data_IF_677956959874
#
_entry.id   IF_677956959874
#
_cell.length_a   1.000
_cell.length_b   1.000
_cell.length_c   1.000
_cell.angle_alpha   90.00
_cell.angle_beta   90.00
_cell.angle_gamma   90.00
#
_symmetry.space_group_name_H-M   'P 1'
#
loop_
_entity.id
_entity.type
_entity.pdbx_description
1 polymer ?
#
# COMPACT_ATOMS: atom_id res chain seq x y z
N UNK A 1 29.17 -13.89 15.66
CA UNK A 1 27.84 -14.33 14.62
C UNK A 1 28.80 -14.81 13.33
N UNK A 2 29.37 -15.73 13.00
CA UNK A 2 29.51 -15.81 11.56
C UNK A 2 28.85 -16.05 10.73
N UNK A 3 28.25 -15.12 10.05
CA UNK A 3 27.92 -14.65 8.44
C UNK A 3 28.86 -15.98 7.59
N UNK A 4 27.79 -17.07 7.23
CA UNK A 4 28.07 -18.30 6.05
C UNK A 4 28.69 -17.77 5.13
N UNK A 5 30.11 -18.89 4.60
CA UNK A 5 30.87 -17.94 3.33
C UNK A 5 30.00 -17.48 1.96
N UNK A 6 29.08 -18.23 2.18
CA UNK A 6 28.10 -18.35 0.71
C UNK A 6 27.44 -16.74 1.05
N UNK A 7 27.19 -16.44 1.76
CA UNK A 7 26.44 -14.84 2.16
C UNK A 7 27.40 -13.89 1.37
N UNK A 8 28.77 -14.09 1.36
CA UNK A 8 29.73 -12.98 0.54
C UNK A 8 29.83 -12.62 -0.68
N UNK A 9 29.03 -13.69 -1.22
CA UNK A 9 28.72 -13.47 -3.10
C UNK A 9 27.36 -12.19 -3.12
N UNK A 10 27.72 -11.29 -4.11
CA UNK A 10 26.66 -10.67 -4.10
C UNK A 10 24.98 -11.27 -4.71
N UNK A 11 25.86 -12.38 -5.46
CA UNK A 11 24.86 -13.01 -6.20
C UNK A 11 24.14 -13.80 -5.51
N UNK A 12 24.54 -13.96 -4.16
CA UNK A 12 23.26 -14.81 -3.05
C UNK A 12 22.76 -14.54 -2.35
N UNK A 13 23.13 -12.89 -2.17
CA UNK A 13 22.68 -12.30 -1.33
C UNK A 13 21.22 -11.82 -1.91
N UNK A 14 21.63 -11.31 -3.57
CA UNK A 14 20.51 -11.17 -4.29
C UNK A 14 18.92 -12.43 -4.67
N UNK A 15 19.75 -13.38 -4.35
CA UNK A 15 19.33 -14.50 -4.67
C UNK A 15 18.21 -14.96 -3.48
N UNK A 16 18.94 -14.24 -1.91
CA UNK A 16 18.32 -14.20 -0.88
C UNK A 16 17.25 -13.72 -0.65
N UNK A 17 17.32 -12.90 -1.57
CA UNK A 17 16.77 -11.37 -1.40
C UNK A 17 14.82 -11.96 -2.13
N UNK A 18 15.53 -12.21 -3.31
CA UNK A 18 14.15 -12.78 -4.29
C UNK A 18 13.49 -14.12 -3.58
N UNK A 19 14.07 -15.04 -3.17
CA UNK A 19 13.40 -16.10 -2.09
C UNK A 19 12.59 -15.71 -0.85
N UNK A 20 13.37 -14.69 -0.25
CA UNK A 20 12.55 -14.02 0.85
C UNK A 20 10.90 -12.98 0.48
N UNK A 21 11.23 -12.38 -0.78
CA UNK A 21 10.24 -11.83 -1.52
C UNK A 21 9.06 -13.04 -2.05
N UNK A 22 9.58 -13.93 -2.68
CA UNK A 22 8.73 -14.61 -3.00
C UNK A 22 7.86 -15.59 -1.75
N UNK A 23 8.63 -15.69 -0.56
CA UNK A 23 7.98 -16.15 0.53
C UNK A 23 7.33 -15.33 1.17
N UNK A 24 7.58 -14.25 1.11
CA UNK A 24 6.72 -13.08 1.51
C UNK A 24 5.41 -12.94 0.42
N UNK A 25 5.26 -13.24 -0.43
CA UNK A 25 4.41 -12.71 -1.13
C UNK A 25 3.07 -13.79 -1.42
N UNK A 26 3.61 -15.27 -1.57
CA UNK A 26 3.14 -16.47 -1.25
C UNK A 26 2.51 -16.69 0.48
N UNK A 27 2.97 -16.21 1.49
CA UNK A 27 2.62 -15.81 2.49
C UNK A 27 1.06 -15.23 2.55
N UNK A 28 1.44 -13.88 2.14
CA UNK A 28 0.26 -12.75 1.56
C UNK A 28 -0.80 -13.54 0.98
N UNK A 29 -0.37 -13.53 -0.04
CA UNK A 29 -1.41 -14.63 -1.07
C UNK A 29 -2.84 -15.77 -0.08
N UNK A 30 -1.84 -16.42 0.86
CA UNK A 30 -2.22 -17.26 1.76
C UNK A 30 -3.32 -16.96 2.27
N UNK A 31 -2.78 -15.32 3.47
CA UNK A 31 -3.41 -14.61 4.26
C UNK A 31 -4.84 -14.39 3.48
N UNK A 32 -4.82 -13.64 2.43
CA UNK A 32 -5.88 -13.57 1.78
C UNK A 32 -7.18 -14.76 1.92
N UNK A 33 -6.47 -16.09 0.96
CA UNK A 33 -7.17 -17.31 1.26
C UNK A 33 -7.66 -17.60 2.46
N UNK A 34 -6.93 -17.22 3.80
CA UNK A 34 -8.05 -17.46 4.46
C UNK A 34 -8.20 -16.45 5.09
N UNK A 35 -8.60 -15.06 4.64
CA UNK A 35 -10.23 -14.08 4.75
C UNK A 35 -10.93 -14.74 3.87
N UNK A 36 -10.58 -14.92 2.70
CA UNK A 36 -11.41 -15.64 2.09
C UNK A 36 -12.24 -17.00 2.34
N UNK A 37 -11.87 -17.81 2.95
CA UNK A 37 -12.48 -19.08 3.65
C UNK A 37 -13.15 -18.64 4.96
N UNK A 38 -12.94 -17.41 5.57
CA UNK A 38 -12.95 -17.12 6.63
C UNK A 38 -14.30 -16.36 6.89
N UNK A 39 -14.48 -15.37 5.65
CA UNK A 39 -16.08 -15.28 5.38
C UNK A 39 -16.78 -15.61 4.96
N UNK A 40 -16.67 -17.12 3.76
CA UNK A 40 -17.37 -18.27 3.81
C UNK A 40 -17.93 -18.64 5.22
N UNK A 41 -17.11 -18.83 5.81
CA UNK A 41 -17.48 -19.85 7.26
C UNK A 41 -18.52 -18.81 7.71
N UNK A 42 -18.29 -17.40 7.95
CA UNK A 42 -19.14 -16.34 9.11
C UNK A 42 -20.47 -16.72 7.73
N UNK A 43 -20.88 -16.25 6.21
CA UNK A 43 -21.86 -16.48 5.50
C UNK A 43 -22.83 -17.68 5.68
N UNK A 44 -21.56 -18.99 5.64
CA UNK A 44 -22.77 -20.28 6.47
C UNK A 44 -23.20 -20.33 7.71
N UNK A 45 -22.46 -19.58 8.80
CA UNK A 45 -22.90 -19.52 9.65
C UNK A 45 -24.33 -18.90 10.05
N UNK A 46 -23.87 -17.84 9.48
CA UNK A 46 -25.48 -16.35 9.30
C UNK A 46 -26.54 -16.50 8.30
N UNK A 47 -26.22 -18.40 7.73
CA UNK A 47 -26.42 -18.31 6.65
C UNK A 47 -27.21 -17.07 5.71
N UNK A 48 -26.08 -16.16 5.70
CA UNK A 48 -26.23 -14.96 4.39
C UNK A 48 -25.07 -15.05 3.63
N UNK A 49 -25.08 -14.05 2.78
CA UNK A 49 -24.07 -13.98 1.73
C UNK A 49 -22.93 -13.80 2.77
N UNK A 50 -21.56 -14.64 2.06
CA UNK A 50 -20.70 -14.12 2.48
C UNK A 50 -19.92 -12.64 1.72
N UNK A 51 -19.91 -11.58 2.70
CA UNK A 51 -19.53 -10.29 2.76
C UNK A 51 -17.96 -9.77 2.31
N UNK A 52 -17.43 -9.13 2.52
CA UNK A 52 -16.47 -8.69 1.80
C UNK A 52 -15.02 -9.64 2.63
N UNK A 53 -13.91 -9.89 2.08
CA UNK A 53 -12.96 -10.38 2.54
C UNK A 53 -12.31 -9.14 3.49
N UNK A 54 -11.77 -9.73 4.62
CA UNK A 54 -11.26 -8.23 5.78
C UNK A 54 -10.08 -8.49 5.66
N UNK A 55 -9.21 -8.92 4.69
CA UNK A 55 -7.71 -8.75 4.50
C UNK A 55 -7.84 -7.49 3.20
N UNK A 56 -8.73 -7.86 2.68
CA UNK A 56 -8.45 -6.96 1.13
C UNK A 56 -9.17 -5.66 1.76
N UNK A 57 -10.50 -5.67 2.69
CA UNK A 57 -11.12 -4.55 2.95
C UNK A 57 -9.79 -3.53 3.72
N UNK A 58 -9.17 -4.08 4.52
CA UNK A 58 -8.30 -3.86 5.53
C UNK A 58 -7.47 -2.58 4.63
N UNK A 59 -6.41 -3.91 3.36
CA UNK A 59 -5.97 -2.58 2.72
C UNK A 59 -6.06 -1.60 1.87
N UNK A 60 -7.56 -1.78 1.09
CA UNK A 60 -7.92 -0.94 0.56
C UNK A 60 -8.26 0.12 1.40
N UNK A 61 -9.06 0.34 2.85
CA UNK A 61 -9.20 1.32 3.55
C UNK A 61 -8.23 2.08 3.84
N UNK A 62 -6.12 1.04 4.27
CA UNK A 62 -5.32 2.12 4.45
C UNK A 62 -5.00 2.45 2.76
N UNK A 63 -5.17 2.56 1.72
CA UNK A 63 -5.41 3.45 0.74
C UNK A 63 -6.26 4.50 0.46
N UNK A 64 -6.99 4.86 1.20
CA UNK A 64 -8.69 5.66 1.52
C UNK A 64 -9.66 5.14 0.57
N UNK A 65 -9.36 3.75 -0.15
CA UNK A 65 -10.68 3.91 -1.03
C UNK A 65 -11.59 3.60 0.16
N UNK A 66 -12.78 3.62 -0.96
CA UNK A 66 -14.34 3.35 0.32
C UNK A 66 -14.72 2.02 -0.73
N UNK A 67 -15.71 1.34 0.13
CA UNK A 67 -16.62 0.42 -0.35
C UNK A 67 -17.25 0.61 -1.63
N UNK A 68 -17.40 0.09 -2.49
CA UNK A 68 -18.51 0.55 -3.43
C UNK A 68 -20.10 -0.02 -3.38
N UNK A 69 -20.99 0.26 -3.11
CA UNK A 69 -22.36 -0.71 -2.77
C UNK A 69 -22.70 -0.83 -4.16
N UNK A 70 -22.19 -1.43 -4.90
CA UNK A 70 -23.10 -3.00 -5.76
C UNK A 70 -24.53 -3.28 -5.75
N UNK A 71 -25.09 -2.58 -5.04
CA UNK A 71 -26.89 -3.19 -4.99
C UNK A 71 -27.00 -4.12 -6.09
N UNK A 72 -27.39 -5.49 -5.61
CA UNK A 72 -28.12 -6.34 -6.80
C UNK A 72 -26.78 -6.83 -7.57
N UNK A 73 -25.78 -6.78 -7.25
CA UNK A 73 -24.69 -7.41 -8.70
C UNK A 73 -24.22 -8.57 -7.89
N UNK A 74 -23.98 -9.97 -8.54
CA UNK A 74 -23.62 -11.03 -8.15
C UNK A 74 -21.77 -11.22 -8.50
N UNK A 75 -22.00 -10.06 -8.50
CA UNK A 75 -19.87 -9.76 -8.68
C UNK A 75 -19.19 -10.18 -8.07
N UNK A 76 -18.52 -11.16 -8.15
CA UNK A 76 -17.42 -11.72 -7.43
C UNK A 76 -16.25 -10.98 -7.41
N UNK A 77 -16.03 -9.54 -8.08
CA UNK A 77 -15.67 -8.74 -8.00
C UNK A 77 -15.48 -7.84 -7.07
N UNK A 78 -15.17 -7.01 -6.13
CA UNK A 78 -15.56 -6.23 -5.50
C UNK A 78 -14.41 -5.08 -5.95
N UNK A 79 -15.50 -4.29 -6.18
CA UNK A 79 -15.22 -2.74 -6.57
C UNK A 79 -15.33 -1.66 -5.62
N UNK A 80 -13.98 -1.12 -5.46
CA UNK A 80 -13.70 0.30 -4.58
C UNK A 80 -13.33 1.56 -5.59
N UNK A 81 -14.02 2.60 -4.62
CA UNK A 81 -13.77 4.68 -5.04
C UNK A 81 -12.48 5.19 -4.26
N UNK A 82 -11.65 5.03 -5.45
CA UNK A 82 -10.94 6.16 -4.95
C UNK A 82 -11.09 7.33 -4.33
N UNK A 83 -10.36 8.26 -4.02
CA UNK A 83 -10.64 9.83 -3.38
C UNK A 83 -10.98 10.33 -4.62
N UNK A 84 -10.68 10.41 -6.15
CA UNK A 84 -10.87 10.99 -7.10
C UNK A 84 -12.14 10.38 -7.41
N UNK A 85 -13.05 9.50 -7.11
CA UNK A 85 -14.39 8.61 -7.54
C UNK A 85 -14.47 8.06 -8.43
N UNK A 86 -12.63 7.31 -8.49
CA UNK A 86 -12.73 6.70 -9.88
C UNK A 86 -12.89 5.20 -9.26
N UNK A 87 -12.97 4.16 -9.87
CA UNK A 87 -13.45 2.88 -9.91
C UNK A 87 -12.18 2.21 -9.91
N UNK A 88 -11.63 0.99 -8.52
CA UNK A 88 -10.47 0.62 -8.34
C UNK A 88 -11.37 -1.25 -8.00
N UNK A 89 -10.67 -2.43 -8.92
CA UNK A 89 -11.15 -3.40 -9.14
C UNK A 89 -10.40 -4.75 -8.39
N UNK A 90 -8.98 -4.22 -8.01
CA UNK A 90 -7.59 -4.67 -7.80
C UNK A 90 -7.11 -4.03 -6.63
N UNK A 91 -6.69 -4.81 -5.33
CA UNK A 91 -5.33 -4.11 -4.83
C UNK A 91 -4.66 -4.99 -4.08
N UNK A 92 -5.01 -6.49 -4.82
CA UNK A 92 -4.01 -7.37 -4.72
C UNK A 92 -2.62 -7.58 -5.44
N UNK A 93 -3.19 -7.06 -7.05
CA UNK A 93 -2.25 -7.31 -7.43
C UNK A 93 -0.77 -6.36 -7.36
N UNK A 94 -1.58 -5.06 -6.73
CA UNK A 94 -0.22 -3.96 -6.16
C UNK A 94 0.58 -4.56 -5.06
N UNK A 95 -0.26 -4.88 -4.14
CA UNK A 95 0.15 -5.57 -3.15
C UNK A 95 0.56 -6.57 -2.94
N UNK A 96 0.62 -7.48 -4.51
CA UNK A 96 1.53 -8.63 -4.07
C UNK A 96 2.98 -8.31 -4.91
N UNK A 97 3.22 -7.30 -6.05
CA UNK A 97 4.10 -6.66 -6.28
C UNK A 97 4.89 -5.89 -5.13
N UNK A 98 4.28 -5.20 -4.48
CA UNK A 98 5.16 -4.32 -3.28
C UNK A 98 5.78 -5.41 -2.13
N UNK A 99 4.84 -6.53 -2.04
CA UNK A 99 5.34 -7.74 -0.93
C UNK A 99 6.73 -7.88 -1.37
N UNK A 100 6.53 -8.05 -2.87
CA UNK A 100 7.65 -9.08 -3.74
C UNK A 100 9.03 -8.58 -3.44
N UNK A 101 8.86 -7.30 -3.80
CA UNK A 101 9.96 -6.23 -3.72
C UNK A 101 10.51 -5.51 -2.96
N UNK A 102 9.86 -5.78 -2.00
CA UNK A 102 9.53 -5.20 -0.36
C UNK A 102 11.34 -5.81 -0.36
N UNK A 103 11.64 -7.18 0.27
CA UNK A 103 13.20 -7.30 0.44
C UNK A 103 14.38 -6.74 -0.36
N UNK A 104 14.00 -6.55 -1.36
CA UNK A 104 14.65 -6.14 -2.66
C UNK A 104 15.16 -5.16 -2.37
N UNK A 105 14.26 -3.87 -2.26
CA UNK A 105 14.30 -2.42 -1.45
C UNK A 105 14.93 -2.48 -0.30
N UNK A 106 14.53 -2.93 0.39
CA UNK A 106 15.06 -2.62 2.01
C UNK A 106 16.90 -3.04 1.86
N UNK A 107 16.88 -4.01 0.79
CA UNK A 107 18.61 -4.45 0.91
C UNK A 107 19.15 -3.79 0.09
N UNK A 108 18.25 -2.92 -1.21
CA UNK A 108 19.58 -1.98 -1.77
C UNK A 108 18.88 -0.61 -0.79
N UNK A 109 17.68 -0.28 0.16
CA UNK A 109 18.30 1.04 0.64
C UNK A 109 19.61 0.74 1.45
N UNK A 110 20.01 -0.27 2.14
CA UNK A 110 20.71 -0.43 2.93
C UNK A 110 22.17 -0.44 2.55
N UNK A 111 22.29 -0.98 0.88
CA UNK A 111 23.81 -0.72 0.30
C UNK A 111 23.99 0.36 -0.26
N UNK A 112 22.71 1.21 -0.55
CA UNK A 112 23.21 2.75 -1.14
C UNK A 112 22.89 3.55 -0.10
N UNK A 113 22.86 3.38 1.11
CA UNK A 113 22.38 4.18 2.07
C UNK A 113 22.71 5.64 2.00
N UNK A 114 23.64 6.17 1.37
CA UNK A 114 24.12 7.39 1.06
C UNK A 114 23.37 8.12 -0.23
N UNK A 115 22.63 7.30 -1.15
CA UNK A 115 21.98 7.84 -2.18
C UNK A 115 20.37 7.84 -1.58
N UNK A 116 20.04 6.66 -0.78
CA UNK A 116 19.14 6.47 -0.17
C UNK A 116 18.30 8.25 0.84
N UNK A 117 19.65 8.37 1.56
CA UNK A 117 19.71 9.62 2.29
C UNK A 117 19.40 10.71 1.37
N UNK A 118 20.17 10.95 -0.08
CA UNK A 118 20.03 12.23 -0.66
C UNK A 118 18.87 12.21 -1.35
N UNK A 119 17.96 11.48 -1.54
CA UNK A 119 16.75 11.13 -2.61
C UNK A 119 15.87 11.63 -1.18
N UNK A 120 15.72 11.24 -0.03
CA UNK A 120 14.88 11.45 1.23
C UNK A 120 15.08 12.77 1.43
N UNK A 121 16.28 13.22 1.64
CA UNK A 121 16.83 14.80 1.64
C UNK A 121 15.80 15.89 0.71
N UNK A 122 16.16 15.24 -0.32
CA UNK A 122 15.33 15.89 -1.75
C UNK A 122 13.75 16.13 -1.44
N UNK A 123 13.33 14.89 -1.35
CA UNK A 123 11.99 15.29 -1.05
C UNK A 123 11.74 15.47 0.21
N UNK A 124 12.25 15.87 1.06
CA UNK A 124 11.72 16.45 2.03
C UNK A 124 11.89 17.97 1.87
N UNK A 125 12.96 18.57 1.48
CA UNK A 125 12.96 20.09 0.79
C UNK A 125 11.75 20.11 -0.07
N UNK A 126 11.64 18.85 -1.17
CA UNK A 126 10.42 19.08 -1.90
C UNK A 126 9.05 19.86 -1.00
N UNK A 127 9.14 18.45 -0.64
CA UNK A 127 7.60 18.71 0.74
C UNK A 127 7.53 20.22 1.64
N UNK A 128 8.58 20.38 2.11
CA UNK A 128 8.40 21.77 2.74
C UNK A 128 8.18 23.27 1.81
N UNK A 129 8.88 23.25 0.61
CA UNK A 129 8.82 24.17 -0.29
C UNK A 129 7.21 23.73 -0.59
N UNK A 130 6.88 22.72 -1.10
CA UNK A 130 5.34 22.51 -1.29
C UNK A 130 4.07 23.52 -0.23
N UNK A 131 4.20 22.65 1.08
CA UNK A 131 3.96 23.57 2.08
C UNK A 131 4.05 24.88 2.37
N UNK A 132 5.09 25.59 2.35
CA UNK A 132 5.09 26.71 2.24
C UNK A 132 4.38 27.65 1.31
N UNK A 133 4.51 27.11 0.01
CA UNK A 133 3.94 27.48 -0.87
C UNK A 133 2.47 27.28 -0.96
N UNK A 134 1.83 26.27 -0.05
CA UNK A 134 0.30 26.10 0.23
C UNK A 134 -0.06 27.36 1.34
N UNK A 135 0.48 27.06 1.93
CA UNK A 135 0.68 28.53 3.36
C UNK A 135 0.54 29.76 2.66
N UNK A 136 1.53 30.20 1.71
CA UNK A 136 1.84 31.45 0.83
C UNK A 136 0.46 31.89 0.41
N UNK A 137 -0.16 30.62 -0.21
CA UNK A 137 -1.47 30.83 -1.08
C UNK A 137 -2.88 30.91 -0.09
N UNK A 138 -2.73 30.52 0.73
CA UNK A 138 -3.85 31.13 1.82
C UNK A 138 -3.46 32.22 2.66
N UNK A 139 -2.31 33.05 3.05
CA UNK A 139 -2.18 34.14 3.55
C UNK A 139 -2.03 35.25 2.06
N UNK A 140 -1.94 35.00 0.73
CA UNK A 140 -2.31 35.83 -0.16
C UNK A 140 -3.96 36.10 -0.49
N UNK A 141 -4.72 34.85 0.23
CA UNK A 141 -6.13 34.68 -0.50
C UNK A 141 -6.73 35.61 0.88
N UNK A 142 -6.34 35.36 2.31
CA UNK A 142 -6.72 36.70 3.13
C UNK A 142 -6.33 37.67 3.30
N UNK A 143 -5.09 38.29 2.65
CA UNK A 143 -5.18 39.67 2.28
C UNK A 143 -5.88 40.04 1.39
N UNK A 144 -5.68 39.47 0.15
CA UNK A 144 -6.55 40.13 -0.54
C UNK A 144 -8.33 40.11 -0.77
N UNK A 145 -8.45 39.32 0.78
CA UNK A 145 -10.24 39.31 0.64
C UNK A 145 -10.44 39.65 2.26
N UNK A 146 -9.92 40.84 2.88
CA UNK A 146 -10.03 41.54 4.42
C UNK A 146 -11.89 41.21 5.22
N UNK A 147 -12.97 41.00 4.01
CA UNK A 147 -14.43 40.89 4.01
C UNK A 147 -15.01 39.82 4.21
N UNK A 148 -14.04 38.58 3.57
CA UNK A 148 -14.53 37.73 2.91
C UNK A 148 -15.25 36.23 4.68
N UNK A 149 -15.11 37.09 6.37
CA UNK A 149 -15.79 37.33 7.15
C UNK A 149 -16.49 38.13 8.09
N UNK A 150 -17.16 38.83 7.42
CA UNK A 150 -18.27 39.00 8.08
C UNK A 150 -19.56 38.68 7.96
#
# INVERSE_FOLDING_TARGET
MSIPPFLESITAQLLACAVAGVALAVSCGLIILLGKAWRHAWGWVDDSEPGRNPVIELIARLRGWTAFETKGSTSTYLWWKDKKGETKTDPFIDLFLVVLFTPLSIYLLFKLYALALFVVSLFAIAFVARFARRHKKLFDKHIKDPEAHK
#
